data_IF_670926140380
#
_entry.id   IF_670926140380
#
_cell.length_a   1.000
_cell.length_b   1.000
_cell.length_c   1.000
_cell.angle_alpha   90.00
_cell.angle_beta   90.00
_cell.angle_gamma   90.00
#
_symmetry.space_group_name_H-M   'P 1'
#
loop_
_entity.id
_entity.type
_entity.pdbx_description
1 polymer ?
#
# COMPACT_ATOMS: atom_id res chain seq x y z
N UNK A 1 -14.67 -40.91 10.21
CA UNK A 1 -14.59 -40.40 8.87
C UNK A 1 -15.06 -38.88 8.82
N UNK A 2 -14.43 -37.60 8.32
CA UNK A 2 -14.49 -36.42 8.46
C UNK A 2 -15.39 -36.09 7.14
N UNK A 3 -16.35 -34.96 6.97
CA UNK A 3 -16.92 -34.85 5.62
C UNK A 3 -15.84 -33.84 4.67
N UNK A 4 -15.87 -34.08 3.41
CA UNK A 4 -14.94 -33.58 2.37
C UNK A 4 -15.12 -31.93 2.69
N UNK A 5 -16.57 -31.82 2.78
CA UNK A 5 -16.99 -30.47 2.28
C UNK A 5 -16.48 -29.73 3.51
N UNK A 6 -16.24 -30.01 4.68
CA UNK A 6 -16.37 -29.36 5.75
C UNK A 6 -14.56 -28.44 5.81
N UNK A 7 -13.60 -29.15 4.94
CA UNK A 7 -12.26 -28.46 4.91
C UNK A 7 -12.48 -27.53 3.68
N UNK A 8 -13.03 -27.41 2.36
CA UNK A 8 -12.89 -26.81 1.51
C UNK A 8 -13.74 -25.17 2.09
N UNK A 9 -14.72 -25.68 2.86
CA UNK A 9 -15.72 -24.27 3.04
C UNK A 9 -14.59 -23.62 3.96
N UNK A 10 -13.67 -24.36 4.87
CA UNK A 10 -13.07 -23.27 6.13
C UNK A 10 -11.56 -22.66 5.00
N UNK A 11 -11.25 -23.30 4.09
CA UNK A 11 -10.48 -22.65 3.21
C UNK A 11 -11.19 -21.41 2.35
N UNK A 12 -12.58 -21.31 2.30
CA UNK A 12 -13.24 -19.92 1.35
C UNK A 12 -12.75 -18.98 2.23
N UNK A 13 -11.88 -19.00 3.38
CA UNK A 13 -11.75 -17.71 4.30
C UNK A 13 -10.66 -16.88 4.07
N UNK A 14 -9.70 -17.58 3.62
CA UNK A 14 -8.15 -17.32 3.27
C UNK A 14 -8.04 -16.31 2.31
N UNK A 15 -7.41 -15.03 2.35
CA UNK A 15 -6.77 -14.38 1.10
C UNK A 15 -5.60 -14.33 0.99
N UNK A 16 -5.14 -14.31 -0.06
CA UNK A 16 -3.76 -14.24 -0.70
C UNK A 16 -3.34 -12.76 -0.82
N UNK A 17 -1.60 -12.30 -0.68
CA UNK A 17 -1.66 -11.74 -0.83
C UNK A 17 -1.96 -10.46 -1.89
N UNK A 18 -2.62 -10.75 -2.73
CA UNK A 18 -2.77 -9.93 -3.81
C UNK A 18 -4.14 -9.55 -3.57
N UNK A 19 -5.14 -10.57 -3.02
CA UNK A 19 -6.57 -9.79 -2.34
C UNK A 19 -6.20 -9.20 -1.33
N UNK A 20 -5.35 -9.13 -0.26
CA UNK A 20 -4.89 -8.67 0.71
C UNK A 20 -4.80 -7.33 0.52
N UNK A 21 -4.12 -6.89 -0.60
CA UNK A 21 -3.43 -5.74 -1.44
C UNK A 21 -4.62 -5.13 -2.24
N UNK A 22 -5.15 -5.30 -2.36
CA UNK A 22 -6.69 -4.95 -3.46
C UNK A 22 -7.63 -4.61 -2.31
N UNK A 23 -7.67 -5.55 -1.30
CA UNK A 23 -8.79 -4.98 -0.15
C UNK A 23 -8.18 -3.65 0.77
N UNK A 24 -6.76 -3.30 0.76
CA UNK A 24 -6.51 -2.07 1.21
C UNK A 24 -5.49 -2.53 2.66
N UNK A 25 -4.86 -4.05 2.74
CA UNK A 25 -4.41 -3.87 3.72
C UNK A 25 -2.91 -3.13 3.57
N UNK A 26 -2.54 -2.64 2.60
CA UNK A 26 -1.67 -2.00 2.20
C UNK A 26 -0.61 -2.59 1.20
N UNK A 27 0.59 -1.99 1.25
CA UNK A 27 1.47 -2.70 -0.07
C UNK A 27 1.91 -4.32 0.11
N UNK A 28 2.55 -4.83 -1.09
CA UNK A 28 3.12 -6.55 -0.99
C UNK A 28 4.35 -5.89 0.06
N UNK A 29 4.76 -4.85 -0.06
CA UNK A 29 6.58 -4.78 0.54
C UNK A 29 5.97 -4.63 2.27
N UNK A 30 4.50 -3.83 2.54
CA UNK A 30 4.24 -3.71 3.65
C UNK A 30 4.29 -5.41 4.65
N UNK A 31 2.93 -5.94 4.06
CA UNK A 31 2.82 -7.58 4.25
C UNK A 31 3.75 -7.86 4.20
N UNK A 32 4.89 -8.30 3.69
CA UNK A 32 5.80 -8.93 3.86
C UNK A 32 6.99 -8.56 4.87
N UNK A 33 7.15 -7.72 5.28
CA UNK A 33 7.88 -7.39 6.43
C UNK A 33 7.07 -7.31 7.60
N UNK A 34 5.78 -7.65 7.89
CA UNK A 34 4.80 -8.39 8.96
C UNK A 34 5.40 -9.83 8.98
N UNK A 35 5.29 -10.34 7.91
CA UNK A 35 5.61 -11.93 7.66
C UNK A 35 7.03 -12.18 8.33
N UNK A 36 7.50 -11.24 8.04
CA UNK A 36 9.48 -11.63 8.38
C UNK A 36 9.35 -11.35 9.92
N UNK A 37 8.43 -9.83 10.29
CA UNK A 37 8.88 -9.98 11.54
C UNK A 37 8.20 -10.73 12.51
N UNK A 38 7.77 -11.31 12.07
CA UNK A 38 6.44 -12.70 12.71
C UNK A 38 5.81 -12.50 13.26
N UNK A 39 4.97 -10.81 12.86
CA UNK A 39 3.83 -10.47 13.75
C UNK A 39 2.23 -10.70 12.94
N UNK A 40 2.59 -11.25 11.53
CA UNK A 40 1.73 -11.44 10.90
C UNK A 40 1.55 -12.97 10.19
N UNK A 41 0.68 -14.09 11.48
CA UNK A 41 0.51 -15.26 10.71
C UNK A 41 0.59 -15.78 8.97
N UNK A 42 1.22 -16.59 9.11
CA UNK A 42 0.69 -16.79 7.37
C UNK A 42 0.50 -18.42 7.23
N UNK A 43 0.01 -19.07 6.80
CA UNK A 43 -0.58 -20.65 6.57
C UNK A 43 -0.06 -20.90 5.04
N UNK A 44 0.78 -22.02 4.09
CA UNK A 44 1.27 -22.01 2.98
C UNK A 44 -0.05 -22.69 2.64
N UNK A 45 -0.51 -22.37 1.35
CA UNK A 45 -1.53 -23.64 0.68
C UNK A 45 -0.45 -24.09 -1.01
N UNK A 46 -1.26 -24.88 -1.23
CA UNK A 46 -0.99 -25.26 -2.38
C UNK A 46 -2.36 -24.77 -3.67
N UNK A 47 -2.16 -23.98 -4.53
CA UNK A 47 -3.17 -23.79 -5.31
C UNK A 47 -2.71 -23.85 -7.10
N UNK A 48 -3.77 -24.47 -7.64
CA UNK A 48 -2.80 -24.77 -9.07
C UNK A 48 -1.82 -25.19 -9.41
N UNK A 49 -1.37 -26.02 -8.37
CA UNK A 49 0.47 -26.21 -8.54
C UNK A 49 1.27 -25.36 -8.12
N UNK A 50 1.07 -24.18 -7.66
CA UNK A 50 1.63 -23.37 -6.74
C UNK A 50 1.68 -23.37 -5.40
N UNK A 51 2.48 -22.88 -4.84
CA UNK A 51 2.86 -22.30 -3.67
C UNK A 51 2.19 -20.83 -3.32
N UNK A 52 1.55 -20.51 -2.28
CA UNK A 52 0.99 -19.34 -2.04
C UNK A 52 1.05 -19.25 -0.82
N UNK A 53 1.24 -18.12 -0.14
CA UNK A 53 0.95 -17.82 1.29
C UNK A 53 -0.66 -17.42 1.56
N UNK A 54 -1.89 -17.31 2.21
CA UNK A 54 -2.96 -16.73 2.47
C UNK A 54 -2.62 -16.47 4.05
N UNK A 55 -3.54 -15.75 4.28
CA UNK A 55 -3.81 -14.78 5.37
C UNK A 55 -5.25 -15.36 5.87
N UNK A 56 -5.85 -15.14 7.63
CA UNK A 56 -7.02 -14.96 8.00
C UNK A 56 -7.20 -13.50 7.38
N UNK A 57 -8.09 -13.46 7.40
CA UNK A 57 -8.69 -11.69 7.18
C UNK A 57 -8.34 -11.25 8.60
N UNK A 58 -8.86 -12.16 9.76
CA UNK A 58 -8.61 -11.02 11.42
C UNK A 58 -7.46 -10.93 11.71
N UNK A 59 -6.69 -11.74 11.36
CA UNK A 59 -4.82 -11.28 11.49
C UNK A 59 -4.93 -10.15 10.80
N UNK A 60 -5.09 -10.23 9.54
CA UNK A 60 -5.01 -9.05 8.72
C UNK A 60 -5.41 -7.86 9.08
N UNK A 61 -6.86 -7.92 9.47
CA UNK A 61 -7.14 -6.53 10.44
C UNK A 61 -6.32 -6.29 11.42
N UNK A 62 -6.51 -7.13 12.41
CA UNK A 62 -5.09 -7.05 14.20
C UNK A 62 -4.11 -6.60 13.72
N UNK A 63 -2.94 -7.06 12.43
CA UNK A 63 -1.75 -6.45 12.41
C UNK A 63 -1.51 -5.43 11.76
N UNK A 64 -2.40 -5.22 10.62
CA UNK A 64 -2.21 -4.18 9.26
C UNK A 64 -3.35 -3.06 10.00
N UNK A 65 -4.04 -2.99 10.48
CA UNK A 65 -5.63 -2.07 11.60
C UNK A 65 -6.43 -2.16 10.53
N UNK A 66 -7.30 -1.86 10.27
CA UNK A 66 -8.80 -1.99 9.60
C UNK A 66 -8.27 -1.64 8.63
N UNK A 67 -9.02 -1.43 7.36
CA UNK A 67 -9.12 -1.01 6.00
C UNK A 67 -9.20 0.41 6.05
N UNK A 68 -8.15 1.27 5.79
CA UNK A 68 -8.48 2.09 5.35
C UNK A 68 -9.42 2.44 4.70
N UNK A 69 -10.53 3.20 4.83
CA UNK A 69 -11.76 3.77 4.17
C UNK A 69 -11.14 4.53 2.88
N UNK A 70 -11.64 3.59 1.64
CA UNK A 70 -10.89 4.22 0.47
C UNK A 70 -11.00 5.73 0.40
N UNK A 71 -10.15 6.68 0.39
CA UNK A 71 -9.94 8.18 0.39
C UNK A 71 -10.54 8.15 -1.07
N UNK A 72 -11.62 8.71 -1.37
CA UNK A 72 -12.31 9.32 -2.67
C UNK A 72 -11.05 10.13 -3.58
N UNK A 73 -11.06 10.12 -4.60
CA UNK A 73 -10.17 10.44 -5.44
C UNK A 73 -10.24 11.81 -5.22
N UNK A 74 -11.13 12.99 -4.68
CA UNK A 74 -11.40 14.28 -4.53
C UNK A 74 -10.43 14.83 -3.42
N UNK A 75 -10.29 13.58 -2.20
CA UNK A 75 -10.04 13.68 -0.86
C UNK A 75 -8.47 13.64 -0.94
N UNK A 76 -8.00 12.67 -2.00
CA UNK A 76 -6.58 11.93 -2.08
C UNK A 76 -6.22 13.18 -2.84
N UNK A 77 -6.39 13.76 -3.88
CA UNK A 77 -5.85 15.16 -4.48
C UNK A 77 -5.90 15.95 -3.20
N UNK A 78 -6.77 16.29 -2.82
CA UNK A 78 -6.66 17.14 -1.51
C UNK A 78 -5.62 16.83 -0.87
N UNK A 79 -5.68 15.90 -0.11
CA UNK A 79 -4.82 15.73 0.72
C UNK A 79 -2.88 15.79 0.25
N UNK A 80 -2.66 15.24 -1.23
CA UNK A 80 -1.66 15.91 -1.84
C UNK A 80 -1.03 16.93 -1.87
N UNK A 81 -2.12 17.68 -2.51
CA UNK A 81 -1.93 19.25 -2.67
C UNK A 81 -1.61 19.87 -1.50
N UNK A 82 -2.51 19.74 -0.14
CA UNK A 82 -1.82 19.97 1.31
C UNK A 82 -0.39 19.67 1.30
N UNK A 83 -0.30 18.74 1.30
CA UNK A 83 1.54 18.15 1.34
C UNK A 83 2.53 18.37 0.88
N UNK A 84 1.97 18.93 -0.56
CA UNK A 84 2.72 19.94 -1.46
C UNK A 84 3.12 21.37 -1.04
N UNK A 85 1.92 21.46 -0.61
CA UNK A 85 2.07 23.26 0.46
C UNK A 85 2.50 23.41 1.33
N UNK A 86 2.87 21.74 2.33
CA UNK A 86 3.33 21.53 3.90
C UNK A 86 5.24 22.25 3.30
N UNK A 87 5.43 21.34 2.26
CA UNK A 87 6.86 21.30 1.58
C UNK A 87 7.21 22.56 1.22
N UNK A 88 6.35 23.30 0.53
CA UNK A 88 6.73 24.36 0.27
C UNK A 88 6.89 25.99 1.02
N UNK A 89 6.17 25.45 2.31
CA UNK A 89 5.89 26.69 3.09
C UNK A 89 7.47 26.07 3.40
N UNK A 90 8.18 25.06 4.04
CA UNK A 90 9.54 24.88 4.58
C UNK A 90 10.36 25.37 3.57
N UNK A 91 10.25 25.05 2.32
CA UNK A 91 11.35 25.37 1.29
C UNK A 91 12.29 27.06 1.59
N UNK A 92 13.23 27.09 1.75
CA UNK A 92 14.31 28.34 1.89
C UNK A 92 13.51 28.65 0.55
N UNK A 93 13.70 30.30 0.85
CA UNK A 93 13.31 30.90 -0.31
C UNK A 93 14.63 31.09 -1.10
N UNK A 94 14.16 31.34 -2.74
CA UNK A 94 15.06 31.35 -3.79
C UNK A 94 15.35 32.65 -4.04
N UNK A 95 16.87 33.22 -3.97
CA UNK A 95 17.42 34.58 -4.10
C UNK A 95 17.04 34.93 -5.67
N UNK A 96 17.27 36.18 -5.80
CA UNK A 96 16.84 36.58 -7.34
C UNK A 96 17.96 35.89 -8.65
N UNK A 97 19.00 35.88 -8.02
CA UNK A 97 20.15 34.90 -9.09
C UNK A 97 19.96 33.47 -9.15
N UNK A 98 19.71 32.53 -8.18
CA UNK A 98 18.91 31.26 -8.44
C UNK A 98 17.36 31.50 -9.01
N UNK A 99 16.40 32.39 -8.96
CA UNK A 99 15.51 32.51 -9.71
C UNK A 99 15.54 32.79 -11.17
N UNK A 100 16.63 33.68 -11.88
CA UNK A 100 17.31 33.85 -12.95
C UNK A 100 17.65 32.68 -13.69
N UNK A 101 18.32 31.88 -12.71
CA UNK A 101 19.30 30.24 -13.60
C UNK A 101 18.12 29.65 -13.63
N UNK A 102 16.99 29.42 -12.63
CA UNK A 102 15.94 28.50 -12.80
C UNK A 102 15.20 28.52 -14.14
N UNK A 103 14.82 30.04 -14.37
CA UNK A 103 14.02 30.54 -15.31
C UNK A 103 15.02 30.35 -16.70
N UNK A 104 16.18 30.53 -17.12
CA UNK A 104 17.20 30.26 -18.02
C UNK A 104 16.84 28.47 -18.13
N UNK A 105 16.81 27.72 -17.31
CA UNK A 105 16.68 26.29 -17.21
C UNK A 105 15.37 25.27 -17.75
N UNK A 106 14.43 26.29 -17.13
CA UNK A 106 12.83 26.17 -17.01
C UNK A 106 12.51 26.22 -18.33
N UNK A 107 12.62 27.72 -18.75
CA UNK A 107 12.13 28.26 -20.16
C UNK A 107 13.05 27.34 -21.56
N UNK A 108 13.67 26.67 -21.04
CA UNK A 108 14.55 25.78 -22.27
C UNK A 108 15.45 26.76 -23.51
N UNK A 109 16.53 27.14 -22.69
CA UNK A 109 17.58 27.54 -23.53
C UNK A 109 17.08 28.14 -24.77
N UNK A 110 15.79 29.02 -24.87
CA UNK A 110 15.47 29.56 -26.43
C UNK A 110 16.22 31.24 -26.55
N UNK A 111 16.80 30.18 -27.42
CA UNK A 111 18.03 31.08 -28.26
C UNK A 111 17.13 30.93 -29.69
#
# INVERSE_FOLDING_TARGET
MGNPATIAERHSHYLDIHQAIALGYGTMATIRRRIASGELPRVKIIRDGKRRNVFDPADLDRVLGARPEPVGPAAAEAALDAAVDEVVAKAPRLSAAQLARLGSILDGGAR
#
